data_IF_028134025339
#
_entry.id   IF_028134025339
#
_cell.length_a   1.000
_cell.length_b   1.000
_cell.length_c   1.000
_cell.angle_alpha   90.00
_cell.angle_beta   90.00
_cell.angle_gamma   90.00
#
_symmetry.space_group_name_H-M   'P 1'
#
loop_
_entity.id
_entity.type
_entity.pdbx_description
1 polymer ?
#
# COMPACT_ATOMS: atom_id res chain seq x y z
N UNK A 1 7.52 -5.12 8.44
CA UNK A 1 8.43 -4.24 7.69
C UNK A 1 9.49 -3.22 8.51
N UNK A 2 10.66 -3.59 8.74
CA UNK A 2 11.29 -2.55 9.31
C UNK A 2 11.41 -1.25 9.21
N UNK A 3 11.75 -0.47 9.86
CA UNK A 3 11.58 1.12 10.09
C UNK A 3 12.21 1.63 9.51
N UNK A 4 12.25 2.37 8.08
CA UNK A 4 12.89 3.26 7.28
C UNK A 4 12.48 2.31 5.40
N UNK A 5 11.97 1.03 5.94
CA UNK A 5 12.32 0.38 4.44
C UNK A 5 10.45 0.65 3.44
N UNK A 6 10.94 0.58 2.17
CA UNK A 6 9.92 0.80 1.28
C UNK A 6 9.64 0.01 0.36
N UNK A 7 8.46 -0.53 -0.24
CA UNK A 7 8.34 -1.65 -0.94
C UNK A 7 8.04 -0.26 -2.46
N UNK A 8 8.69 -0.45 -3.26
CA UNK A 8 8.61 0.22 -4.15
C UNK A 8 7.42 0.30 -5.15
N UNK A 9 6.90 1.41 -5.67
CA UNK A 9 5.58 1.46 -6.61
C UNK A 9 5.31 0.64 -7.53
N UNK A 10 4.96 -0.20 -7.73
CA UNK A 10 4.25 -1.83 -8.96
C UNK A 10 2.72 -1.46 -8.65
N UNK A 11 2.19 -2.21 -9.22
CA UNK A 11 0.82 -2.47 -9.90
C UNK A 11 0.55 -3.55 -10.00
N UNK A 12 -0.66 -4.64 -10.03
CA UNK A 12 -1.01 -5.42 -9.94
C UNK A 12 -2.55 -5.32 -11.06
N UNK A 13 -2.36 -6.85 -12.35
CA UNK A 13 -3.16 -6.17 -13.30
C UNK A 13 -4.83 -6.72 -13.01
N UNK A 14 -5.13 -7.91 -11.88
CA UNK A 14 -5.94 -8.28 -11.87
C UNK A 14 -6.57 -9.13 -10.26
N UNK A 15 -5.36 -8.34 -9.27
CA UNK A 15 -5.61 -8.43 -8.04
C UNK A 15 -6.43 -7.65 -7.22
N UNK A 16 -7.31 -7.61 -6.20
CA UNK A 16 -7.65 -6.79 -5.16
C UNK A 16 -6.42 -7.05 -3.70
N UNK A 17 -6.12 -6.04 -3.10
CA UNK A 17 -5.10 -6.15 -1.89
C UNK A 17 -5.82 -5.53 -1.18
N UNK A 18 -6.10 -6.42 0.46
CA UNK A 18 -6.13 -5.93 1.85
C UNK A 18 -5.61 -5.69 2.64
N UNK A 19 -4.97 -4.45 3.00
CA UNK A 19 -4.05 -4.38 4.14
C UNK A 19 -4.81 -3.70 5.56
N UNK A 20 -4.64 -4.62 6.59
CA UNK A 20 -4.80 -4.10 7.81
C UNK A 20 -3.55 -3.78 9.16
N UNK A 21 -3.03 -2.62 9.50
CA UNK A 21 -2.03 -2.06 10.44
C UNK A 21 -3.03 -2.88 11.66
N UNK A 22 -1.78 -3.47 11.99
CA UNK A 22 -1.71 -4.61 13.53
C UNK A 22 -0.49 -3.45 14.46
N UNK A 23 0.47 -2.82 13.53
CA UNK A 23 1.38 -2.51 14.71
C UNK A 23 2.47 -1.16 14.05
N UNK A 24 2.85 0.02 14.51
CA UNK A 24 4.25 0.39 13.43
C UNK A 24 3.36 2.10 13.12
N UNK A 25 4.01 2.39 12.29
CA UNK A 25 3.64 3.65 11.53
C UNK A 25 4.19 3.33 10.15
N UNK A 26 3.42 4.36 9.25
CA UNK A 26 4.23 4.23 7.45
C UNK A 26 3.19 4.79 6.95
N UNK A 27 3.20 5.18 5.38
CA UNK A 27 2.67 5.95 4.25
C UNK A 27 2.46 4.88 3.04
N UNK A 28 0.79 5.06 2.89
CA UNK A 28 0.77 4.32 1.98
C UNK A 28 0.26 5.44 0.40
N UNK A 29 0.99 5.63 -0.70
CA UNK A 29 0.55 6.51 -1.88
C UNK A 29 -0.23 5.37 -2.73
N UNK A 30 -1.12 6.00 -3.43
CA UNK A 30 -1.81 4.93 -4.76
C UNK A 30 -2.06 6.26 -5.63
N UNK A 31 -2.48 5.93 -6.84
CA UNK A 31 -2.30 6.87 -8.07
C UNK A 31 -3.23 6.48 -9.07
N UNK A 32 -3.65 7.00 -9.94
CA UNK A 32 -4.72 6.73 -10.74
C UNK A 32 -4.08 5.68 -11.71
N UNK A 33 -5.19 4.85 -12.16
CA UNK A 33 -5.17 3.78 -13.29
C UNK A 33 -4.59 4.55 -14.73
N UNK A 34 -3.73 3.95 -14.79
CA UNK A 34 -2.35 4.48 -16.49
C UNK A 34 -1.76 5.98 -16.22
N UNK A 35 -1.70 6.25 -14.90
CA UNK A 35 -0.46 7.02 -14.00
C UNK A 35 0.84 7.03 -14.61
N UNK A 36 1.71 7.82 -15.56
CA UNK A 36 2.65 8.15 -15.89
C UNK A 36 3.69 8.07 -14.83
N UNK A 37 4.99 7.74 -14.79
CA UNK A 37 6.30 7.91 -13.55
C UNK A 37 6.25 8.72 -13.32
N UNK A 38 5.87 9.77 -13.66
CA UNK A 38 6.14 11.45 -12.95
C UNK A 38 4.97 12.11 -11.94
N UNK A 39 4.12 11.08 -11.97
CA UNK A 39 2.53 11.95 -11.94
C UNK A 39 2.54 11.34 -9.98
N UNK A 40 1.65 12.63 -9.24
CA UNK A 40 2.00 12.70 -8.23
C UNK A 40 0.57 11.80 -7.52
N UNK A 41 1.14 11.12 -6.68
CA UNK A 41 -0.45 10.44 -6.24
C UNK A 41 -1.42 10.72 -6.04
N UNK A 42 -2.75 10.18 -5.85
CA UNK A 42 -4.28 10.42 -6.20
C UNK A 42 -3.99 10.63 -4.68
N UNK A 43 -3.69 9.78 -4.12
CA UNK A 43 -3.63 9.99 -2.31
C UNK A 43 -2.62 9.33 -1.93
N UNK A 44 -2.14 9.88 -0.43
CA UNK A 44 -1.32 9.66 0.35
C UNK A 44 -1.96 9.34 2.29
N UNK A 45 -1.60 8.20 2.69
CA UNK A 45 -2.55 7.76 3.66
C UNK A 45 -1.34 7.03 4.25
N UNK A 46 -1.81 8.18 5.66
CA UNK A 46 -0.58 7.26 7.02
C UNK A 46 -1.36 6.17 7.68
N UNK A 47 0.05 5.39 7.34
CA UNK A 47 -0.34 3.99 7.94
C UNK A 47 0.00 3.99 9.61
N UNK A 48 -1.20 3.28 10.95
CA UNK A 48 -1.03 3.23 11.83
C UNK A 48 -2.26 1.90 12.43
N UNK A 49 -2.29 2.10 13.61
CA UNK A 49 -2.62 0.91 14.12
C UNK A 49 -4.18 1.03 13.97
N UNK A 50 -4.55 -0.20 13.38
CA UNK A 50 -6.49 -0.38 12.78
C UNK A 50 -6.74 0.04 11.71
N UNK A 51 -6.01 1.01 10.86
CA UNK A 51 -5.82 1.59 9.50
C UNK A 51 -6.00 0.16 8.58
N UNK A 52 -7.10 0.42 7.42
CA UNK A 52 -7.33 -0.42 6.56
C UNK A 52 -7.08 -0.01 5.05
N UNK A 53 -6.06 -0.50 4.10
CA UNK A 53 -6.20 -0.14 3.17
C UNK A 53 -6.47 -1.21 1.65
N UNK A 54 -7.17 -0.87 0.81
CA UNK A 54 -7.97 -1.54 -0.21
C UNK A 54 -7.44 -1.11 -1.68
N UNK A 55 -6.54 -1.93 -2.11
CA UNK A 55 -5.88 -1.46 -3.34
C UNK A 55 -6.91 -2.16 -4.69
N UNK A 56 -7.19 -1.61 -5.80
CA UNK A 56 -7.49 -2.77 -6.76
C UNK A 56 -6.65 -2.60 -7.80
N UNK A 57 -7.38 -3.89 -9.03
CA UNK A 57 -6.58 -4.18 -9.92
C UNK A 57 -6.79 -2.34 -10.84
N UNK A 58 -4.87 -2.76 -11.36
CA UNK A 58 -4.03 -1.75 -11.92
C UNK A 58 -3.91 -0.04 -11.34
N UNK A 59 -4.30 0.00 -10.14
CA UNK A 59 -3.98 1.00 -9.32
C UNK A 59 -2.41 0.37 -8.98
N UNK A 60 -1.22 1.47 -9.20
CA UNK A 60 -0.33 1.83 -8.97
C UNK A 60 -0.19 2.44 -7.37
N UNK A 61 0.70 1.77 -6.87
CA UNK A 61 0.67 1.66 -5.38
C UNK A 61 1.70 1.63 -4.41
N UNK A 62 2.53 2.19 -3.47
CA UNK A 62 3.55 2.39 -2.76
C UNK A 62 3.49 2.10 -1.25
N UNK A 63 4.43 1.34 -0.76
CA UNK A 63 4.33 1.53 1.32
C UNK A 63 5.35 2.09 1.54
N UNK A 64 5.58 2.23 2.65
CA UNK A 64 6.79 2.39 3.22
C UNK A 64 6.75 2.47 4.82
N UNK A 65 7.40 2.07 5.77
CA UNK A 65 7.61 2.20 7.04
C UNK A 65 8.25 3.43 7.35
N UNK A 66 7.97 4.19 8.21
CA UNK A 66 8.28 5.47 8.83
C UNK A 66 9.21 5.25 9.60
N UNK A 67 11.01 6.01 9.48
CA UNK A 67 11.71 5.68 9.91
C UNK A 67 11.95 6.12 11.40
N UNK A 68 10.80 6.71 11.85
CA UNK A 68 10.56 7.15 12.95
C UNK A 68 9.59 5.86 14.03
N UNK A 69 9.05 5.34 13.03
CA UNK A 69 7.86 4.13 13.58
C UNK A 69 8.76 3.61 14.98
N UNK A 70 7.71 3.10 15.71
CA UNK A 70 8.24 2.54 17.31
C UNK A 70 7.77 1.20 16.80
N UNK A 71 9.31 0.33 16.17
CA UNK A 71 9.13 -0.92 15.66
C UNK A 71 8.88 -1.55 14.43
N UNK A 72 8.90 -2.18 14.05
CA UNK A 72 8.69 -2.64 12.51
C UNK A 72 6.85 -2.29 12.41
N UNK A 73 6.42 -1.75 10.93
CA UNK A 73 5.64 -2.07 10.31
C UNK A 73 4.42 -3.25 10.43
N UNK A 74 3.70 -3.43 11.15
CA UNK A 74 3.19 -4.80 10.99
C UNK A 74 1.76 -5.39 10.45
N UNK A 75 1.15 -5.89 9.38
CA UNK A 75 0.39 -5.81 8.57
C UNK A 75 -0.10 -7.12 8.55
N UNK A 76 -1.35 -7.66 8.12
CA UNK A 76 -2.18 -8.37 7.74
C UNK A 76 -2.30 -8.58 6.15
N UNK A 77 -2.35 -9.33 5.16
CA UNK A 77 -2.59 -9.38 4.06
C UNK A 77 -3.74 -10.09 3.68
N UNK A 78 -4.92 -9.48 2.35
CA UNK A 78 -5.58 -10.67 2.07
C UNK A 78 -5.52 -10.11 0.37
N UNK A 79 -5.19 -11.32 -0.46
CA UNK A 79 -5.22 -10.84 -1.81
C UNK A 79 -6.29 -11.77 -2.50
N UNK A 80 -7.13 -10.87 -3.54
CA UNK A 80 -8.72 -11.61 -4.13
C UNK A 80 -8.16 -11.66 -5.58
N UNK A 81 -8.03 -12.23 -6.40
CA UNK A 81 -7.75 -12.50 -7.93
C UNK A 81 -9.11 -12.42 -8.58
N UNK A 82 -9.23 -10.88 -9.01
CA UNK A 82 -10.47 -10.89 -9.34
C UNK A 82 -10.57 -11.86 -10.93
N UNK A 83 -12.22 -12.36 -10.78
CA UNK A 83 -12.58 -13.30 -11.92
C UNK A 83 -12.32 -12.75 -13.06
N UNK A 84 -12.00 -13.88 -14.24
CA UNK A 84 -11.89 -13.16 -15.89
C UNK A 84 -13.00 -13.59 -16.20
N UNK A 85 -13.74 -12.79 -17.23
CA UNK A 85 -14.93 -13.31 -17.81
C UNK A 85 -14.87 -13.62 -19.58
#
# INVERSE_FOLDING_TARGET
>A
MPAGQCVDRHVHESKYEIFEVLSGSGEFCVWEIGAGENAKPRETVRLEKDVVITVGPKEPHLMRALEDSDGPLVMTYIGIVAPEK
#
